data_IF_678814365104
#
_entry.id   IF_678814365104
#
_cell.length_a   1.000
_cell.length_b   1.000
_cell.length_c   1.000
_cell.angle_alpha   90.00
_cell.angle_beta   90.00
_cell.angle_gamma   90.00
#
_symmetry.space_group_name_H-M   'P 1'
#
loop_
_entity.id
_entity.type
_entity.pdbx_description
1 polymer ?
#
# COMPACT_ATOMS: atom_id res chain seq x y z
N UNK A 1 57.75 -2.10 6.54
CA UNK A 1 56.79 -2.55 7.54
C UNK A 1 55.84 -1.81 7.64
N UNK A 2 54.43 -2.89 7.99
CA UNK A 2 52.99 -1.79 8.02
C UNK A 2 53.13 -1.42 9.33
N UNK A 3 52.48 0.14 9.07
CA UNK A 3 52.17 0.57 10.97
C UNK A 3 50.91 -0.12 10.55
N UNK A 4 50.12 -0.59 11.48
CA UNK A 4 48.91 -1.12 11.92
C UNK A 4 48.55 -0.06 12.72
N UNK A 5 47.10 -0.11 12.86
CA UNK A 5 46.32 1.22 13.75
C UNK A 5 46.72 0.73 14.83
N UNK A 6 46.41 1.74 15.77
CA UNK A 6 46.77 1.16 17.02
C UNK A 6 45.36 1.15 17.68
N UNK A 7 45.39 0.10 19.22
CA UNK A 7 44.21 0.00 19.58
C UNK A 7 43.04 1.87 20.56
N UNK A 8 43.92 2.24 20.85
CA UNK A 8 43.84 3.80 20.75
C UNK A 8 42.62 4.70 19.76
N UNK A 9 43.31 4.12 18.78
CA UNK A 9 42.87 4.97 17.47
C UNK A 9 41.34 4.33 17.04
N UNK A 10 41.35 3.17 17.06
CA UNK A 10 40.47 2.19 16.47
C UNK A 10 39.02 2.45 17.90
N UNK A 11 39.83 2.67 19.20
CA UNK A 11 38.62 3.01 20.15
C UNK A 11 37.87 4.21 20.03
N UNK A 12 38.79 5.46 19.86
CA UNK A 12 38.29 6.72 19.55
C UNK A 12 37.20 7.05 18.29
N UNK A 13 37.69 5.97 16.85
CA UNK A 13 36.41 5.78 15.95
C UNK A 13 34.89 5.04 16.67
N UNK A 14 35.38 3.92 17.02
CA UNK A 14 34.38 3.09 17.92
C UNK A 14 33.16 4.39 18.28
N UNK A 15 34.01 4.92 19.71
CA UNK A 15 32.81 5.94 20.20
C UNK A 15 32.25 7.08 19.11
N UNK A 16 32.89 7.39 18.42
CA UNK A 16 32.09 8.86 17.47
C UNK A 16 31.35 7.77 16.70
N UNK A 17 31.35 6.60 16.39
CA UNK A 17 30.48 5.95 15.68
C UNK A 17 28.90 5.42 16.01
N UNK A 18 29.48 5.18 17.11
CA UNK A 18 28.29 4.90 18.22
C UNK A 18 27.29 5.33 18.79
N UNK A 19 28.14 7.21 18.68
CA UNK A 19 26.62 8.27 18.72
C UNK A 19 26.24 8.62 18.00
N UNK A 20 26.70 8.34 16.35
CA UNK A 20 26.19 8.70 15.14
C UNK A 20 25.24 8.09 15.26
N UNK A 21 25.24 6.61 15.61
CA UNK A 21 24.41 5.47 14.82
C UNK A 21 22.98 5.62 15.97
N UNK A 22 23.35 5.68 17.66
CA UNK A 22 22.71 6.09 18.44
C UNK A 22 21.03 7.52 17.75
N UNK A 23 21.72 7.95 17.52
CA UNK A 23 20.58 9.17 16.36
C UNK A 23 20.25 8.66 15.17
N UNK A 24 20.69 8.30 14.22
CA UNK A 24 20.66 8.03 12.63
C UNK A 24 19.61 6.55 12.42
N UNK A 25 19.93 6.18 13.65
CA UNK A 25 19.34 4.73 13.30
C UNK A 25 17.66 4.95 13.68
N UNK A 26 17.16 5.62 14.67
CA UNK A 26 15.87 6.02 14.68
C UNK A 26 15.33 6.47 13.99
N UNK A 27 16.06 7.50 13.06
CA UNK A 27 15.30 8.30 12.30
C UNK A 27 15.46 7.85 10.71
N UNK A 28 16.21 7.23 10.41
CA UNK A 28 16.27 6.62 9.52
C UNK A 28 15.02 5.28 9.65
N UNK A 29 14.83 4.72 10.35
CA UNK A 29 13.53 3.54 10.85
C UNK A 29 12.11 4.31 10.35
N UNK A 30 12.07 5.70 11.13
CA UNK A 30 10.85 6.60 11.01
C UNK A 30 10.60 6.86 9.39
N UNK A 31 11.92 7.41 8.78
CA UNK A 31 11.75 7.48 7.27
C UNK A 31 11.06 6.32 6.74
N UNK A 32 11.40 5.00 7.15
CA UNK A 32 11.46 3.94 5.89
C UNK A 32 9.93 3.71 6.93
N UNK A 33 9.41 3.56 7.30
CA UNK A 33 7.87 3.62 8.14
C UNK A 33 6.98 4.54 7.47
N UNK A 34 7.17 5.75 7.15
CA UNK A 34 6.80 6.82 6.54
C UNK A 34 6.65 6.56 5.04
N UNK A 35 7.69 6.15 4.63
CA UNK A 35 7.60 5.36 3.16
C UNK A 35 6.67 4.40 3.23
N UNK A 36 6.88 3.83 3.60
CA UNK A 36 6.01 2.27 3.74
C UNK A 36 4.79 2.69 3.56
N UNK A 37 3.98 3.38 4.88
CA UNK A 37 2.82 4.57 4.39
C UNK A 37 2.01 4.91 3.25
N UNK A 38 3.22 6.08 2.58
CA UNK A 38 2.87 5.95 1.37
C UNK A 38 2.53 5.69 0.52
N UNK A 39 3.68 4.53 0.12
CA UNK A 39 3.67 3.64 -1.11
C UNK A 39 2.24 2.80 -1.14
N UNK A 40 1.54 2.15 0.25
CA UNK A 40 0.65 2.02 0.97
C UNK A 40 -0.76 2.76 0.40
N UNK A 41 -0.88 3.79 0.83
CA UNK A 41 -1.71 5.24 0.02
C UNK A 41 -1.90 5.00 -1.22
N UNK A 42 -0.98 4.81 -1.99
CA UNK A 42 -0.73 5.33 -3.62
C UNK A 42 -1.41 3.77 -3.83
N UNK A 43 -0.77 2.72 -3.26
CA UNK A 43 -1.61 1.29 -3.81
C UNK A 43 -3.01 1.24 -3.53
N UNK A 44 -3.82 1.82 -2.39
CA UNK A 44 -5.24 1.86 -1.96
C UNK A 44 -5.48 2.45 -3.18
N UNK A 45 -4.97 4.08 -3.49
CA UNK A 45 -5.69 5.00 -4.64
C UNK A 45 -5.61 4.16 -6.15
N UNK A 46 -4.54 3.32 -6.32
CA UNK A 46 -3.97 2.33 -7.54
C UNK A 46 -5.52 1.33 -7.78
N UNK A 47 -5.86 1.10 -6.17
CA UNK A 47 -6.91 -0.10 -6.62
C UNK A 47 -8.20 0.46 -6.63
N UNK A 48 -8.76 1.63 -5.86
CA UNK A 48 -9.66 2.65 -6.45
C UNK A 48 -9.86 2.59 -7.97
N UNK A 49 -8.71 3.19 -8.67
CA UNK A 49 -8.92 3.76 -9.90
C UNK A 49 -8.72 2.36 -10.64
N UNK A 50 -8.61 1.43 -10.32
CA UNK A 50 -8.70 -0.13 -10.93
C UNK A 50 -9.95 -0.19 -11.32
N UNK A 51 -10.55 -0.13 -9.95
CA UNK A 51 -11.99 -0.59 -9.40
C UNK A 51 -12.85 0.17 -10.38
N UNK A 52 -12.54 1.58 -10.83
CA UNK A 52 -13.34 2.82 -11.84
C UNK A 52 -13.21 2.36 -13.29
N UNK A 53 -11.70 2.09 -13.87
CA UNK A 53 -11.91 1.66 -15.11
C UNK A 53 -12.44 0.28 -15.09
N UNK A 54 -12.76 -0.60 -13.49
CA UNK A 54 -13.90 -2.06 -14.26
C UNK A 54 -15.02 -1.44 -14.30
N UNK A 55 -15.57 -1.05 -13.44
CA UNK A 55 -17.31 -0.13 -13.49
C UNK A 55 -17.24 0.48 -14.54
N UNK A 56 -16.59 1.00 -14.86
CA UNK A 56 -16.99 2.07 -16.27
C UNK A 56 -16.86 0.67 -17.90
N UNK A 57 -15.75 -0.24 -17.85
CA UNK A 57 -16.19 -0.53 -18.93
C UNK A 57 -17.18 -1.78 -18.80
N UNK A 58 -17.57 -1.78 -17.77
CA UNK A 58 -18.54 -2.98 -17.61
C UNK A 58 -19.90 -2.11 -16.88
N UNK A 59 -19.93 -1.24 -17.15
CA UNK A 59 -21.59 -0.55 -16.45
C UNK A 59 -22.78 -0.94 -16.58
N UNK A 60 -22.62 -1.86 -17.76
CA UNK A 60 -24.22 -2.68 -18.17
C UNK A 60 -24.05 -3.60 -17.46
N UNK A 61 -23.27 -4.44 -16.69
CA UNK A 61 -23.35 -5.07 -15.45
C UNK A 61 -23.95 -5.01 -14.41
N UNK A 62 -23.63 -3.46 -13.92
CA UNK A 62 -23.92 -2.82 -12.58
C UNK A 62 -25.01 -1.58 -12.96
N UNK A 63 -26.38 -1.99 -13.17
CA UNK A 63 -27.33 -1.29 -13.65
C UNK A 63 -27.20 -0.01 -11.78
N UNK A 64 -27.25 -0.90 -10.85
CA UNK A 64 -27.03 -0.12 -9.86
C UNK A 64 -26.30 1.16 -9.42
N UNK A 65 -25.43 1.48 -10.60
CA UNK A 65 -24.32 2.45 -10.44
C UNK A 65 -25.40 3.41 -10.98
N UNK A 66 -26.86 3.46 -11.59
CA UNK A 66 -27.25 4.36 -11.53
C UNK A 66 -28.43 4.94 -10.33
N UNK A 67 -28.22 3.98 -9.63
CA UNK A 67 -29.29 4.71 -8.38
C UNK A 67 -28.33 5.06 -7.65
N UNK A 68 -28.70 6.36 -6.73
CA UNK A 68 -28.07 7.02 -5.52
C UNK A 68 -28.50 6.21 -4.21
N UNK A 69 -27.45 6.01 -3.72
CA UNK A 69 -27.74 5.23 -2.53
C UNK A 69 -27.28 3.77 -2.45
N UNK A 70 -27.36 3.03 -3.66
CA UNK A 70 -27.06 1.83 -3.53
C UNK A 70 -25.46 1.33 -2.97
N UNK A 71 -25.24 0.23 -2.89
CA UNK A 71 -23.89 -0.43 -2.52
C UNK A 71 -23.48 -1.72 -3.60
N UNK A 72 -22.67 -1.28 -4.18
CA UNK A 72 -22.19 -2.55 -5.16
C UNK A 72 -20.56 -3.06 -4.32
N UNK A 73 -21.02 -4.45 -4.49
CA UNK A 73 -19.74 -5.41 -4.08
C UNK A 73 -18.90 -5.71 -4.89
N UNK A 74 -17.54 -5.93 -5.19
CA UNK A 74 -16.74 -6.17 -5.95
C UNK A 74 -15.62 -7.01 -5.56
N UNK A 75 -15.35 -8.25 -6.10
CA UNK A 75 -14.24 -8.61 -5.54
C UNK A 75 -12.65 -8.44 -5.91
N UNK A 76 -11.79 -8.49 -5.14
CA UNK A 76 -10.46 -7.78 -5.91
C UNK A 76 -9.50 -8.74 -7.12
N UNK A 77 -10.21 -10.04 -6.85
CA UNK A 77 -9.77 -11.38 -7.89
C UNK A 77 -11.02 -10.53 -9.20
N UNK A 78 -11.80 -10.00 -9.28
CA UNK A 78 -12.69 -10.05 -10.81
C UNK A 78 -12.01 -8.86 -11.15
N UNK A 79 -11.35 -7.63 -11.04
CA UNK A 79 -10.43 -5.96 -11.30
C UNK A 79 -9.40 -7.01 -11.94
N UNK A 80 -8.43 -8.22 -10.86
CA UNK A 80 -7.20 -8.65 -11.17
C UNK A 80 -7.59 -9.42 -12.54
N UNK A 81 -8.67 -10.97 -12.80
CA UNK A 81 -9.01 -11.29 -13.49
C UNK A 81 -9.35 -10.71 -14.87
N UNK A 82 -9.61 -9.30 -14.82
CA UNK A 82 -10.15 -8.81 -16.17
C UNK A 82 -8.85 -7.73 -16.53
N UNK A 83 -7.90 -7.56 -15.69
CA UNK A 83 -6.60 -7.42 -16.36
C UNK A 83 -6.65 -5.72 -16.00
N UNK A 84 -7.47 -5.17 -15.18
CA UNK A 84 -6.94 -4.11 -14.40
C UNK A 84 -6.29 -3.58 -13.37
N UNK A 85 -6.29 -5.06 -12.77
CA UNK A 85 -4.84 -4.56 -11.73
C UNK A 85 -3.91 -5.84 -11.91
N UNK A 86 -2.44 -5.87 -11.47
CA UNK A 86 -1.60 -6.98 -11.84
C UNK A 86 -1.23 -7.47 -10.04
N UNK A 87 -1.42 -8.43 -9.77
CA UNK A 87 -1.16 -9.49 -8.83
C UNK A 87 0.51 -9.47 -8.53
N UNK A 88 1.06 -9.80 -7.21
CA UNK A 88 0.12 -9.26 -5.67
C UNK A 88 0.46 -8.17 -5.16
N UNK A 89 -0.57 -7.97 -4.80
CA UNK A 89 -0.49 -6.81 -4.11
C UNK A 89 -0.16 -6.93 -2.27
N UNK A 90 1.23 -6.21 -2.09
CA UNK A 90 1.67 -6.71 -1.02
C UNK A 90 1.01 -4.93 0.15
N UNK A 91 1.13 -5.20 1.26
CA UNK A 91 0.99 -4.23 1.94
C UNK A 91 2.29 -4.33 2.74
N UNK A 92 3.22 -2.74 2.55
CA UNK A 92 4.59 -2.39 2.80
C UNK A 92 4.88 -2.39 4.55
N UNK A 93 3.51 -2.20 5.06
CA UNK A 93 3.75 -2.00 6.48
C UNK A 93 3.52 -3.68 7.22
N UNK A 94 2.77 -4.01 7.06
CA UNK A 94 2.84 -6.00 7.50
C UNK A 94 3.61 -6.77 6.55
N UNK A 95 4.56 -6.44 5.50
CA UNK A 95 4.82 -7.32 4.38
C UNK A 95 3.96 -8.55 4.47
N UNK A 96 2.62 -8.41 4.38
CA UNK A 96 1.77 -9.39 4.47
C UNK A 96 0.73 -8.97 2.70
N UNK A 97 0.65 -10.19 1.99
CA UNK A 97 -0.12 -9.97 0.34
C UNK A 97 -1.44 -10.04 0.93
N UNK A 98 -2.18 -8.90 0.21
CA UNK A 98 -3.38 -8.95 0.54
C UNK A 98 -4.58 -10.10 -0.53
N UNK A 99 -5.39 -10.84 0.01
CA UNK A 99 -6.00 -11.76 -0.20
C UNK A 99 -6.81 -10.81 -1.59
N UNK A 100 -6.81 -11.66 -2.35
CA UNK A 100 -7.77 -11.89 -3.85
C UNK A 100 -9.26 -11.70 -3.61
N UNK A 101 -9.43 -12.37 -2.45
CA UNK A 101 -11.21 -12.54 -2.31
C UNK A 101 -11.82 -11.47 -1.37
N UNK A 102 -10.65 -10.06 -1.32
CA UNK A 102 -11.13 -8.96 -0.18
C UNK A 102 -12.22 -7.98 -1.29
N UNK A 103 -13.30 -8.12 -0.91
CA UNK A 103 -14.22 -7.41 -1.04
C UNK A 103 -14.23 -6.04 -1.21
N UNK A 104 -14.48 -5.51 -2.23
CA UNK A 104 -14.40 -3.81 -2.49
C UNK A 104 -16.00 -3.20 -2.40
N UNK A 105 -16.26 -2.28 -1.23
CA UNK A 105 -17.55 -1.39 -1.43
C UNK A 105 -17.52 -0.23 -2.17
N UNK A 106 -18.55 -0.26 -3.09
CA UNK A 106 -18.54 0.78 -3.78
C UNK A 106 -19.99 1.51 -3.31
N UNK A 107 -20.19 2.81 -2.90
CA UNK A 107 -21.29 3.23 -2.31
C UNK A 107 -21.58 4.51 -3.57
N UNK A 108 -22.64 4.78 -4.20
CA UNK A 108 -22.99 5.58 -5.07
C UNK A 108 -23.33 6.59 -5.13
N UNK A 109 -22.50 7.93 -4.63
CA UNK A 109 -22.65 9.24 -3.82
C UNK A 109 -23.65 9.92 -4.85
N UNK A 110 -23.80 9.72 -6.65
CA UNK A 110 -24.31 10.81 -7.14
C UNK A 110 -24.18 9.51 -9.23
N UNK A 111 -25.52 10.39 -9.84
CA UNK A 111 -25.11 9.97 -11.22
C UNK A 111 -23.80 10.02 -12.08
N UNK A 112 -22.93 8.88 -12.35
CA UNK A 112 -21.51 8.67 -12.62
C UNK A 112 -20.55 9.07 -11.33
N UNK A 113 -20.66 9.30 -10.43
CA UNK A 113 -19.82 10.00 -9.50
C UNK A 113 -19.97 8.53 -7.92
N UNK A 114 -18.98 8.03 -7.56
CA UNK A 114 -18.83 6.88 -7.08
C UNK A 114 -18.03 6.77 -5.69
N UNK A 115 -18.11 7.05 -4.66
CA UNK A 115 -17.07 6.14 -3.37
C UNK A 115 -16.79 4.69 -3.31
N UNK A 116 -15.33 4.99 -3.80
CA UNK A 116 -15.09 3.74 -2.92
C UNK A 116 -14.26 3.46 -1.90
N UNK A 117 -14.65 2.59 -1.00
CA UNK A 117 -14.63 2.50 0.53
C UNK A 117 -14.25 0.79 0.46
N UNK A 118 -13.09 0.27 1.37
CA UNK A 118 -12.47 -0.59 1.37
C UNK A 118 -12.76 -0.99 2.65
N UNK A 119 -13.58 -1.47 3.41
CA UNK A 119 -14.08 -2.07 4.46
C UNK A 119 -13.09 -2.75 5.35
N UNK A 120 -12.28 -3.43 5.25
CA UNK A 120 -11.03 -4.05 5.45
C UNK A 120 -10.50 -5.11 4.98
N UNK A 121 -9.23 -4.95 4.17
CA UNK A 121 -8.02 -5.60 4.05
C UNK A 121 -7.86 -6.99 4.44
N UNK A 122 -8.29 -8.42 3.77
CA UNK A 122 -7.61 -9.57 4.18
C UNK A 122 -6.12 -9.73 3.34
N UNK A 123 -5.81 -10.09 4.37
CA UNK A 123 -4.41 -10.87 4.50
C UNK A 123 -4.13 -12.05 4.37
N UNK A 124 -3.09 -12.71 3.78
CA UNK A 124 -2.65 -14.06 3.75
C UNK A 124 -1.99 -14.24 5.00
#
# INVERSE_FOLDING_TARGET
MKKGFTLVEVLGVLVILTIIFAVTIPLVINNVNNTKEKVWEQTVAHIKEGTKLYLREYKEDFPDLNVVGSTIEVSLSEIIDNGFMKPPIINPITDQTVLDSTIINIEVISINNYEITIPTFIYQ
#
